data_IF_475192827758
#
_entry.id   IF_475192827758
#
_cell.length_a   1.000
_cell.length_b   1.000
_cell.length_c   1.000
_cell.angle_alpha   90.00
_cell.angle_beta   90.00
_cell.angle_gamma   90.00
#
_symmetry.space_group_name_H-M   'P 1'
#
loop_
_entity.id
_entity.type
_entity.pdbx_description
1 polymer ?
#
# COMPACT_ATOMS: atom_id res chain seq x y z
N UNK A 1 -11.57 33.96 4.53
CA UNK A 1 -11.53 32.72 4.76
C UNK A 1 -12.50 31.98 4.14
N UNK A 2 -11.55 30.95 3.28
CA UNK A 2 -12.66 29.91 2.44
C UNK A 2 -13.08 28.73 3.40
N UNK A 3 -14.39 28.93 3.46
CA UNK A 3 -15.31 28.15 3.94
C UNK A 3 -14.99 26.32 3.62
N UNK A 4 -14.49 25.59 5.03
CA UNK A 4 -14.86 24.50 4.38
C UNK A 4 -15.42 23.54 4.10
N UNK A 5 -15.61 23.52 2.28
CA UNK A 5 -16.22 22.98 1.50
C UNK A 5 -17.31 21.60 2.24
N UNK A 6 -17.55 21.36 3.00
CA UNK A 6 -18.42 20.56 3.43
C UNK A 6 -18.03 19.45 2.32
N UNK A 7 -17.30 18.36 2.66
CA UNK A 7 -17.21 17.46 1.85
C UNK A 7 -18.02 16.54 2.00
N UNK A 8 -19.43 16.28 1.28
CA UNK A 8 -20.40 15.73 1.23
C UNK A 8 -20.50 14.47 -0.04
N UNK A 9 -21.03 13.51 0.65
CA UNK A 9 -21.43 12.14 -0.06
C UNK A 9 -21.81 12.22 -1.51
N UNK A 10 -22.90 13.41 -1.63
CA UNK A 10 -23.13 13.63 -2.60
C UNK A 10 -22.20 14.64 -4.03
N UNK A 11 -21.65 15.22 -3.27
CA UNK A 11 -20.57 16.06 -3.94
C UNK A 11 -19.93 15.10 -4.47
N UNK A 12 -19.35 14.60 -3.87
CA UNK A 12 -18.09 13.37 -4.29
C UNK A 12 -18.73 12.20 -5.39
N UNK A 13 -19.94 12.10 -4.80
CA UNK A 13 -20.74 11.27 -6.49
C UNK A 13 -21.11 11.86 -6.98
N UNK A 14 -21.50 13.09 -7.44
CA UNK A 14 -21.73 14.32 -8.20
C UNK A 14 -20.49 14.21 -9.43
N UNK A 15 -19.10 14.56 -8.62
CA UNK A 15 -18.03 14.83 -9.74
C UNK A 15 -17.35 13.42 -10.26
N UNK A 16 -17.31 11.97 -9.48
CA UNK A 16 -17.67 10.75 -9.92
C UNK A 16 -18.57 10.04 -11.12
N UNK A 17 -19.60 10.97 -11.13
CA UNK A 17 -20.45 10.70 -12.33
C UNK A 17 -19.81 11.74 -13.42
N UNK A 18 -19.61 13.11 -12.68
CA UNK A 18 -19.07 13.77 -14.15
C UNK A 18 -17.97 13.03 -14.52
N UNK A 19 -17.12 12.45 -13.88
CA UNK A 19 -15.97 12.45 -14.35
C UNK A 19 -15.97 10.55 -15.65
N UNK A 20 -17.22 10.01 -14.92
CA UNK A 20 -17.62 8.90 -15.69
C UNK A 20 -18.37 9.51 -16.28
N UNK A 21 -19.39 9.90 -17.01
CA UNK A 21 -20.46 10.63 -18.26
C UNK A 21 -19.18 11.40 -19.09
N UNK A 22 -18.55 12.60 -18.57
CA UNK A 22 -17.79 13.58 -19.45
C UNK A 22 -16.39 12.72 -19.58
N UNK A 23 -15.58 12.55 -18.98
CA UNK A 23 -14.39 12.02 -18.84
C UNK A 23 -13.89 13.34 -18.10
N UNK A 24 -14.46 14.01 -17.20
CA UNK A 24 -13.62 15.59 -16.30
C UNK A 24 -11.90 14.75 -15.73
N UNK A 25 -11.40 14.92 -15.79
CA UNK A 25 -10.09 14.71 -15.61
C UNK A 25 -9.94 15.73 -13.51
N UNK A 26 -10.72 17.00 -13.73
CA UNK A 26 -10.41 17.62 -12.71
C UNK A 26 -10.94 17.15 -11.44
N UNK A 27 -12.56 16.68 -11.95
CA UNK A 27 -13.62 16.72 -11.00
C UNK A 27 -12.86 14.76 -10.82
N UNK A 28 -12.38 14.07 -11.05
CA UNK A 28 -12.16 12.49 -10.86
C UNK A 28 -11.04 12.95 -9.86
N UNK A 29 -9.72 14.07 -9.99
CA UNK A 29 -8.57 13.88 -9.39
C UNK A 29 -9.41 14.48 -7.92
N UNK A 30 -10.10 15.57 -7.47
CA UNK A 30 -11.26 15.96 -6.51
C UNK A 30 -11.82 15.20 -5.79
N UNK A 31 -12.44 14.36 -6.93
CA UNK A 31 -13.02 13.02 -6.02
C UNK A 31 -12.34 12.08 -4.96
N UNK A 32 -11.05 12.00 -6.18
CA UNK A 32 -10.22 10.82 -5.17
C UNK A 32 -9.37 11.63 -4.08
N UNK A 33 -8.88 12.73 -3.81
CA UNK A 33 -8.64 13.24 -3.42
C UNK A 33 -9.46 13.30 -1.70
N UNK A 34 -10.84 14.09 -2.18
CA UNK A 34 -11.53 14.02 -1.06
C UNK A 34 -11.88 12.99 -0.71
N UNK A 35 -12.49 11.51 -1.33
CA UNK A 35 -11.88 9.87 -0.82
C UNK A 35 -10.40 9.80 -0.02
N UNK A 36 -9.76 10.04 -0.22
CA UNK A 36 -8.81 9.48 0.29
C UNK A 36 -8.67 10.32 2.03
N UNK A 37 -8.81 11.15 1.86
CA UNK A 37 -8.98 12.12 2.78
C UNK A 37 -10.26 11.79 4.08
N UNK A 38 -11.21 10.82 3.28
CA UNK A 38 -12.35 10.17 4.23
C UNK A 38 -11.90 8.50 4.42
N UNK A 39 -10.73 8.49 3.87
CA UNK A 39 -10.20 6.58 3.61
C UNK A 39 -8.99 6.68 4.97
N UNK A 40 -8.49 7.96 5.01
CA UNK A 40 -7.12 8.02 5.70
C UNK A 40 -7.33 8.97 7.36
N UNK A 41 -8.83 9.36 7.57
CA UNK A 41 -9.18 9.71 8.62
C UNK A 41 -10.06 8.78 9.24
N UNK A 42 -10.08 8.32 10.91
CA UNK A 42 -10.68 8.50 11.55
C UNK A 42 -12.00 8.59 11.88
N UNK A 43 -12.38 9.33 11.83
CA UNK A 43 -13.37 10.60 12.13
C UNK A 43 -14.48 10.52 10.95
N UNK A 44 -13.80 10.20 9.82
CA UNK A 44 -14.32 10.01 8.62
C UNK A 44 -15.27 8.36 8.00
N UNK A 45 -14.51 7.77 8.80
CA UNK A 45 -14.68 6.02 8.69
C UNK A 45 -15.96 6.08 8.18
N UNK A 46 -16.96 5.68 8.62
CA UNK A 46 -17.98 5.24 8.42
C UNK A 46 -18.61 6.09 7.71
N UNK A 47 -18.58 7.35 7.30
CA UNK A 47 -19.27 7.93 6.03
C UNK A 47 -18.57 7.43 4.37
N UNK A 48 -17.23 6.96 4.98
CA UNK A 48 -16.55 6.18 3.51
C UNK A 48 -16.44 5.15 3.90
N UNK A 49 -17.33 4.05 4.34
CA UNK A 49 -18.02 2.73 4.28
C UNK A 49 -19.57 2.97 3.25
N UNK A 50 -20.04 4.33 4.03
CA UNK A 50 -20.96 4.22 3.31
C UNK A 50 -21.42 4.50 1.90
N UNK A 51 -20.06 5.56 1.71
CA UNK A 51 -19.87 6.04 0.18
C UNK A 51 -19.11 4.52 -0.08
N UNK A 52 -18.58 3.88 -0.26
CA UNK A 52 -18.13 2.75 -0.61
C UNK A 52 -19.10 1.37 -1.41
N UNK A 53 -20.48 1.90 -0.72
CA UNK A 53 -21.83 1.03 -1.15
C UNK A 53 -22.27 1.77 -2.51
N UNK A 54 -21.36 2.60 -3.08
CA UNK A 54 -22.23 2.96 -4.74
C UNK A 54 -20.81 2.55 -5.09
N UNK A 55 -20.77 2.35 -6.54
CA UNK A 55 -20.07 1.26 -7.46
C UNK A 55 -19.00 2.09 -7.56
N UNK A 56 -18.91 3.45 -8.49
CA UNK A 56 -18.56 4.15 -8.78
C UNK A 56 -17.19 4.82 -7.48
N UNK A 57 -17.41 4.62 -6.52
CA UNK A 57 -16.90 5.24 -5.60
C UNK A 57 -15.74 3.95 -4.98
N UNK A 58 -16.37 2.76 -5.03
CA UNK A 58 -15.46 1.18 -4.82
C UNK A 58 -15.37 0.90 -6.29
N UNK A 59 -15.12 1.36 -7.32
CA UNK A 59 -14.28 1.47 -8.53
C UNK A 59 -12.83 2.32 -7.86
N UNK A 60 -12.51 3.24 -7.73
CA UNK A 60 -12.25 4.47 -7.09
C UNK A 60 -11.01 3.59 -6.38
N UNK A 61 -11.84 3.25 -5.09
CA UNK A 61 -11.11 2.66 -3.73
C UNK A 61 -10.37 1.75 -4.37
N UNK A 62 -10.98 0.65 -5.05
CA UNK A 62 -10.30 -0.50 -5.49
C UNK A 62 -8.57 0.06 -6.33
N UNK A 63 -9.44 0.64 -7.32
CA UNK A 63 -8.17 1.16 -8.50
C UNK A 63 -7.21 2.07 -8.48
N UNK A 64 -7.19 2.78 -7.36
CA UNK A 64 -6.30 4.58 -7.03
C UNK A 64 -6.24 4.05 -5.98
N UNK A 65 -6.61 4.11 -4.70
CA UNK A 65 -6.71 4.12 -3.11
C UNK A 65 -5.93 2.69 -3.00
N UNK A 66 -6.57 1.57 -2.92
CA UNK A 66 -6.14 -0.04 -2.60
C UNK A 66 -4.75 -0.56 -3.64
N UNK A 67 -4.99 -0.37 -5.09
CA UNK A 67 -4.42 -0.76 -5.66
C UNK A 67 -2.96 0.25 -6.71
N UNK A 68 -3.78 1.74 -6.63
CA UNK A 68 -2.64 2.68 -6.78
C UNK A 68 -1.23 2.81 -6.86
N UNK A 69 -1.15 2.08 -5.70
CA UNK A 69 0.15 2.06 -5.16
C UNK A 69 1.00 0.65 -5.57
N UNK A 70 0.12 -0.17 -5.75
CA UNK A 70 0.84 -1.34 -6.01
C UNK A 70 0.71 -1.70 -7.85
N UNK A 71 0.28 -0.81 -8.97
CA UNK A 71 0.26 -0.87 -10.01
C UNK A 71 1.41 0.21 -10.46
N UNK A 72 1.34 1.38 -9.38
CA UNK A 72 2.66 2.27 -9.62
C UNK A 72 3.85 2.33 -9.40
N UNK A 73 4.04 1.11 -8.54
CA UNK A 73 4.84 0.37 -8.56
C UNK A 73 5.55 -0.64 -9.52
N UNK A 74 4.42 -1.42 -9.84
CA UNK A 74 4.59 -2.98 -10.74
C UNK A 74 5.18 -1.78 -12.04
N UNK A 75 4.77 -0.71 -12.57
CA UNK A 75 4.85 0.05 -13.52
C UNK A 75 5.66 1.11 -13.22
N UNK A 76 6.96 1.07 -12.41
CA UNK A 76 7.81 1.73 -11.62
C UNK A 76 7.76 3.69 -12.39
N UNK A 77 5.98 3.92 -12.33
CA UNK A 77 5.85 5.10 -11.93
C UNK A 77 5.99 6.11 -10.96
N UNK A 78 5.87 5.02 -9.53
CA UNK A 78 6.76 5.60 -8.24
C UNK A 78 7.65 4.57 -7.47
N UNK A 79 8.55 5.57 -7.16
CA UNK A 79 10.24 4.59 -6.54
C UNK A 79 9.29 4.47 -5.05
N UNK A 80 9.36 3.35 -4.75
CA UNK A 80 8.98 2.86 -3.03
C UNK A 80 10.43 3.65 -2.27
N UNK A 81 9.89 4.49 -1.64
CA UNK A 81 10.51 4.85 -0.23
C UNK A 81 11.75 3.29 -0.02
N UNK A 82 13.04 3.40 0.03
CA UNK A 82 13.68 2.53 0.46
C UNK A 82 13.50 2.80 1.76
N UNK A 83 12.93 1.48 2.52
CA UNK A 83 13.04 0.89 3.85
C UNK A 83 14.49 0.97 4.07
N UNK A 84 14.10 1.88 5.54
CA UNK A 84 15.97 1.93 6.35
C UNK A 84 16.06 0.63 6.33
N UNK A 85 17.59 0.14 5.62
CA UNK A 85 18.31 -0.75 6.16
C UNK A 85 18.21 -0.56 7.63
N UNK A 86 17.73 -1.53 8.05
CA UNK A 86 18.01 -2.25 9.50
C UNK A 86 19.38 -2.65 9.63
N UNK A 87 20.19 -1.31 10.64
CA UNK A 87 21.30 -1.94 10.63
C UNK A 87 21.60 -3.20 10.80
N UNK A 88 23.01 -3.73 9.82
CA UNK A 88 23.41 -5.69 10.42
C UNK A 88 24.05 -5.38 11.38
N UNK A 89 23.70 -6.19 12.76
CA UNK A 89 24.56 -6.68 13.77
C UNK A 89 25.32 -6.95 13.46
N UNK A 90 26.69 -5.72 13.88
CA UNK A 90 28.16 -5.99 13.90
C UNK A 90 27.73 -7.70 14.55
N UNK A 91 29.15 -8.62 13.98
CA UNK A 91 28.99 -10.07 14.82
C UNK A 91 30.17 -9.21 15.93
N UNK A 92 29.75 -9.39 17.13
CA UNK A 92 30.86 -8.73 17.62
C UNK A 92 32.09 -9.79 17.90
N UNK A 93 33.32 -8.94 17.77
CA UNK A 93 34.71 -9.65 17.63
C UNK A 93 34.88 -10.88 18.76
N UNK A 94 34.74 -11.84 18.92
CA UNK A 94 34.99 -12.81 19.85
C UNK A 94 36.81 -12.89 19.44
N UNK A 95 37.26 -13.30 20.48
CA UNK A 95 38.76 -12.98 20.98
C UNK A 95 39.33 -14.13 20.18
N UNK A 96 40.94 -13.43 19.44
CA UNK A 96 41.95 -14.67 18.57
C UNK A 96 42.09 -15.67 19.98
N UNK A 97 41.97 -17.02 19.18
CA UNK A 97 42.33 -18.00 20.15
C UNK A 97 42.00 -19.30 19.34
N UNK A 98 42.94 -20.20 19.23
CA UNK A 98 42.91 -21.46 18.42
C UNK A 98 42.01 -22.02 17.36
N UNK A 99 42.59 -22.17 15.99
CA UNK A 99 42.35 -23.17 15.03
C UNK A 99 42.65 -24.68 15.83
N UNK A 100 41.74 -25.56 15.69
CA UNK A 100 41.91 -26.88 15.07
C UNK A 100 41.30 -27.61 14.12
N UNK A 101 41.85 -28.43 13.13
CA UNK A 101 41.41 -29.23 11.93
C UNK A 101 40.39 -29.20 11.42
N UNK A 102 40.37 -29.42 9.79
CA UNK A 102 38.92 -29.82 9.83
C UNK A 102 38.08 -31.46 10.02
N UNK A 103 37.10 -31.19 10.39
CA UNK A 103 36.75 -32.23 10.76
C UNK A 103 34.68 -33.04 9.92
N UNK A 104 34.55 -33.88 9.60
CA UNK A 104 33.94 -33.97 8.77
C UNK A 104 32.48 -33.79 8.60
N UNK A 105 32.21 -33.61 7.24
CA UNK A 105 30.60 -33.07 7.23
C UNK A 105 29.57 -33.83 8.33
N UNK A 106 28.66 -33.75 9.23
CA UNK A 106 27.84 -34.61 9.21
C UNK A 106 26.74 -34.77 8.46
N UNK A 107 26.62 -36.20 7.75
CA UNK A 107 26.02 -36.69 7.14
C UNK A 107 24.29 -36.27 6.93
N UNK A 108 24.05 -35.59 5.72
CA UNK A 108 22.11 -35.15 6.11
C UNK A 108 21.49 -36.77 5.94
N UNK A 109 20.86 -37.10 6.69
CA UNK A 109 20.00 -38.23 6.84
C UNK A 109 19.08 -37.67 5.58
N UNK A 110 19.21 -38.91 4.28
CA UNK A 110 18.43 -38.59 3.56
C UNK A 110 16.57 -38.98 3.61
N UNK A 111 15.56 -37.98 3.05
CA UNK A 111 14.32 -38.27 3.13
C UNK A 111 13.57 -38.42 2.53
N UNK A 112 14.15 -39.82 1.78
CA UNK A 112 13.57 -41.10 0.98
C UNK A 112 13.91 -41.69 1.18
N UNK A 113 13.45 -42.81 2.40
CA UNK A 113 13.41 -44.07 2.06
C UNK A 113 12.62 -45.46 1.33
N UNK A 114 13.48 -46.16 0.62
CA UNK A 114 13.37 -47.36 -0.23
C UNK A 114 12.22 -47.19 -1.54
N UNK A 115 12.15 -46.93 -2.59
CA UNK A 115 11.11 -47.61 -3.60
C UNK A 115 11.88 -49.15 -4.13
#
# INVERSE_FOLDING_TARGET
MTRPSRISRGVILGQLRLAATKGDRAALTLAVDQMKTWAYSPRYWQKYVQLLAHPLARLVDLTVIKQGDKIAHQKGWVKLPRAPRKPKRKPERRAAGRRPRPAAAPAQPSLFPEL
#
